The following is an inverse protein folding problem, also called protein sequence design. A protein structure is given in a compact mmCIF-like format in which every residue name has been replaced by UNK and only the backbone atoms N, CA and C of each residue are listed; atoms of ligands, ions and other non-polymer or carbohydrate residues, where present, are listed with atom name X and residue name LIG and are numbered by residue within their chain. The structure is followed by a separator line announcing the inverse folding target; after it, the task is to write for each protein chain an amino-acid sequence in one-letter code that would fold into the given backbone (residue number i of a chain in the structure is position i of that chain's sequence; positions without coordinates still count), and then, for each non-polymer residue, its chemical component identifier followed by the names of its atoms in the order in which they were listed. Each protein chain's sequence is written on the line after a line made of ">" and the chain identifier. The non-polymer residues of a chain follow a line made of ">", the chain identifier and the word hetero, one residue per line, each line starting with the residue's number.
data_IF_405750645149
#
_entry.id   IF_405750645149
#
_cell.length_a   1.000
_cell.length_b   1.000
_cell.length_c   1.000
_cell.angle_alpha   90.00
_cell.angle_beta   90.00
_cell.angle_gamma   90.00
#
_symmetry.space_group_name_H-M   'P 1'
#
loop_
_entity.id
_entity.type
_entity.pdbx_description
1 polymer ?
#
# COMPACT_ATOMS: atom_id res chain seq x y z
N UNK A 1 -1.09 7.32 8.47
CA UNK A 1 0.21 6.84 7.67
C UNK A 1 0.17 6.82 6.83
N UNK A 2 0.65 7.16 5.75
CA UNK A 2 0.55 6.39 3.99
C UNK A 2 1.83 5.51 3.87
N UNK A 3 2.06 4.59 3.57
CA UNK A 3 2.95 4.03 3.00
C UNK A 3 4.00 5.05 2.20
N UNK A 4 5.48 4.75 2.14
CA UNK A 4 6.38 5.52 1.62
C UNK A 4 7.35 4.94 0.03
N UNK A 5 6.59 3.83 -0.35
CA UNK A 5 7.52 3.56 -1.70
C UNK A 5 6.48 3.20 -2.74
N UNK A 6 6.60 3.15 -3.75
CA UNK A 6 5.96 2.19 -4.96
C UNK A 6 7.04 2.03 -6.15
N UNK A 7 6.46 1.66 -7.29
CA UNK A 7 7.05 1.47 -8.41
C UNK A 7 6.87 2.47 -8.83
N UNK A 8 8.25 3.25 -9.67
CA UNK A 8 8.41 4.41 -10.35
C UNK A 8 8.02 3.79 -11.85
N UNK A 9 8.59 4.72 -12.43
CA UNK A 9 8.72 4.80 -14.35
C UNK A 9 9.76 3.94 -14.69
N UNK A 10 10.39 4.21 -14.10
CA UNK A 10 12.20 3.72 -14.43
C UNK A 10 12.51 2.63 -13.47
N UNK A 11 12.51 2.97 -12.32
CA UNK A 11 12.74 1.58 -11.03
C UNK A 11 11.60 1.36 -10.31
N UNK A 12 11.82 -0.01 -10.01
CA UNK A 12 11.44 -0.88 -9.61
C UNK A 12 10.44 -0.37 -7.83
N UNK A 13 11.40 0.51 -7.38
CA UNK A 13 11.09 1.08 -5.97
C UNK A 13 11.28 2.50 -5.92
N UNK A 14 10.74 3.33 -5.84
CA UNK A 14 11.16 4.64 -5.19
C UNK A 14 10.58 5.09 -4.16
N UNK A 15 11.17 6.23 -3.46
CA UNK A 15 10.78 6.48 -1.82
C UNK A 15 10.20 7.72 -2.25
N UNK A 16 9.32 8.34 -1.68
CA UNK A 16 8.20 9.58 -1.91
C UNK A 16 9.62 10.68 -0.99
N UNK A 17 10.60 10.36 -0.50
CA UNK A 17 11.62 11.28 -0.23
C UNK A 17 13.17 11.01 -1.08
N UNK A 18 13.19 10.07 -2.35
CA UNK A 18 14.47 10.12 -2.71
C UNK A 18 14.59 11.53 -3.77
N UNK A 19 15.77 12.06 -3.91
CA UNK A 19 15.44 13.41 -4.48
C UNK A 19 14.96 13.54 -5.72
N UNK A 20 15.14 12.38 -7.06
CA UNK A 20 14.67 12.14 -7.91
C UNK A 20 13.21 11.59 -7.60
N UNK A 21 12.17 11.76 -7.18
CA UNK A 21 10.81 10.98 -7.12
C UNK A 21 9.85 11.66 -7.61
N UNK A 22 10.45 13.17 -8.17
CA UNK A 22 8.98 14.14 -9.28
C UNK A 22 9.25 13.25 -10.51
N UNK A 23 10.84 12.81 -11.14
CA UNK A 23 11.16 12.59 -12.49
C UNK A 23 10.54 11.34 -12.36
N UNK A 24 10.36 10.05 -11.55
CA UNK A 24 9.84 8.43 -11.42
C UNK A 24 8.59 9.12 -11.58
N UNK A 25 7.88 9.68 -11.29
CA UNK A 25 6.21 10.10 -11.56
C UNK A 25 5.73 10.29 -12.64
N UNK A 26 4.26 9.57 -12.44
CA UNK A 26 3.71 9.30 -14.13
C UNK A 26 2.22 9.56 -13.53
N UNK A 27 1.43 10.31 -14.41
CA UNK A 27 -0.57 9.91 -14.52
C UNK A 27 -0.79 8.55 -14.11
N UNK A 28 -1.57 8.52 -13.20
CA UNK A 28 -2.57 7.11 -12.94
C UNK A 28 -1.40 5.76 -12.53
N UNK A 29 -0.15 6.25 -12.34
CA UNK A 29 0.87 5.63 -12.04
C UNK A 29 0.87 4.89 -10.54
N UNK A 30 1.64 3.41 -9.93
CA UNK A 30 1.78 3.81 -8.62
C UNK A 30 2.09 4.69 -7.73
N UNK A 31 3.48 5.52 -7.98
CA UNK A 31 3.65 6.20 -7.30
C UNK A 31 3.12 7.61 -6.58
N UNK A 32 1.50 7.63 -7.41
CA UNK A 32 0.30 8.89 -7.09
C UNK A 32 0.22 8.08 -6.09
N UNK A 33 0.34 7.08 -5.35
CA UNK A 33 -0.39 6.44 -4.26
C UNK A 33 0.11 7.18 -3.18
N UNK A 34 1.79 7.39 -2.96
CA UNK A 34 2.71 7.62 -2.00
C UNK A 34 3.04 9.03 -2.45
N UNK A 35 2.85 9.97 -3.02
CA UNK A 35 3.41 11.35 -3.46
C UNK A 35 2.39 12.54 -2.15
N UNK A 36 3.22 13.06 -1.35
CA UNK A 36 2.70 13.67 0.11
C UNK A 36 2.25 15.12 -0.49
N UNK A 37 2.41 15.65 -1.65
CA UNK A 37 2.29 16.79 -2.07
C UNK A 37 1.42 16.71 -3.40
N UNK A 38 1.20 15.75 -4.04
CA UNK A 38 -0.07 15.77 -4.90
C UNK A 38 -1.14 16.23 -4.74
N UNK A 39 -1.78 17.19 -5.70
CA UNK A 39 -3.27 17.90 -5.75
C UNK A 39 -4.40 16.45 -5.35
N UNK A 40 -5.81 16.82 -4.22
CA UNK A 40 -6.50 15.91 -4.26
C UNK A 40 -7.30 15.92 -5.47
N UNK A 41 -8.12 14.58 -5.71
CA UNK A 41 -8.44 14.45 -7.13
C UNK A 41 -10.38 14.92 -6.07
N UNK A 42 -11.07 15.51 -7.52
CA UNK A 42 -12.39 16.00 -6.92
C UNK A 42 -12.85 14.40 -6.36
N UNK A 43 -14.50 15.56 -6.35
CA UNK A 43 -15.00 14.88 -4.95
C UNK A 43 -15.97 14.08 -6.00
N UNK A 44 -16.60 13.99 -7.20
CA UNK A 44 -17.16 13.61 -7.85
C UNK A 44 -16.82 12.05 -8.77
N UNK A 45 -17.71 11.53 -8.79
CA UNK A 45 -17.00 10.00 -8.93
C UNK A 45 -16.48 10.00 -10.77
N UNK A 46 -14.71 10.20 -11.00
CA UNK A 46 -14.19 10.48 -11.85
C UNK A 46 -12.61 9.99 -11.64
N UNK A 47 -12.50 10.21 -13.33
CA UNK A 47 -11.00 9.42 -13.59
C UNK A 47 -10.12 10.80 -12.77
N UNK A 48 -9.40 10.92 -12.35
CA UNK A 48 -7.93 11.56 -11.49
C UNK A 48 -6.92 11.30 -12.08
N UNK A 49 -5.55 12.41 -12.63
CA UNK A 49 -4.12 12.03 -12.91
C UNK A 49 -3.62 11.52 -11.89
N UNK A 50 -3.84 12.03 -10.45
CA UNK A 50 -2.91 11.88 -9.17
C UNK A 50 -3.67 10.82 -8.77
N UNK A 51 -4.40 10.04 -8.77
CA UNK A 51 -4.39 8.30 -8.65
C UNK A 51 -4.05 7.43 -9.64
N UNK A 52 -3.72 6.33 -8.71
CA UNK A 52 -3.71 4.66 -9.30
C UNK A 52 -4.58 4.25 -10.00
N UNK A 53 -4.44 3.99 -11.05
CA UNK A 53 -5.64 3.48 -12.44
C UNK A 53 -4.81 1.95 -12.65
N UNK A 54 -6.27 1.02 -12.32
CA UNK A 54 -5.37 -0.37 -12.80
C UNK A 54 -6.64 -0.49 -13.90
N UNK A 55 -5.42 -1.23 -14.68
CA UNK A 55 -5.65 -1.62 -16.13
C UNK A 55 -5.66 -2.69 -16.57
N UNK A 56 -5.70 -3.40 -17.96
CA UNK A 56 -5.89 -4.95 -18.45
C UNK A 56 -4.49 -5.86 -18.23
N UNK A 57 -2.92 -4.63 -18.41
CA UNK A 57 -2.19 -5.49 -18.14
C UNK A 57 -1.39 -5.40 -16.29
N UNK A 58 -2.74 -3.73 -15.52
CA UNK A 58 -1.87 -3.66 -14.56
C UNK A 58 -3.12 -3.64 -13.86
N UNK A 59 -3.52 -5.15 -13.02
CA UNK A 59 -4.35 -5.32 -12.00
C UNK A 59 -3.82 -5.20 -10.55
N UNK A 60 -2.78 -4.91 -9.73
CA UNK A 60 -2.39 -5.05 -8.94
C UNK A 60 -1.38 -3.75 -9.18
N UNK A 61 -1.25 -3.01 -7.60
CA UNK A 61 -0.50 -2.39 -7.04
C UNK A 61 0.09 -2.96 -5.97
N UNK A 62 1.52 -2.11 -5.26
CA UNK A 62 2.47 -2.07 -4.23
C UNK A 62 2.13 -0.94 -3.85
N UNK A 63 2.25 -1.26 -2.45
CA UNK A 63 2.63 0.00 -1.45
C UNK A 63 3.77 -0.81 -0.38
N UNK A 64 5.29 0.06 -0.64
CA UNK A 64 6.05 -0.30 0.70
C UNK A 64 5.92 0.44 1.40
N UNK A 65 6.94 -0.02 2.99
CA UNK A 65 7.05 0.94 3.63
C UNK A 65 8.78 0.66 4.11
N UNK A 66 9.56 1.64 4.53
CA UNK A 66 10.60 1.98 4.70
C UNK A 66 11.36 0.97 5.86
N UNK A 67 10.36 0.44 6.52
CA UNK A 67 10.48 0.11 7.75
C UNK A 67 9.57 -1.18 8.24
N UNK A 68 9.74 -1.83 8.80
CA UNK A 68 8.83 -3.27 9.27
C UNK A 68 7.72 -2.70 10.00
N UNK A 69 6.41 -2.84 9.40
CA UNK A 69 5.14 -2.41 10.08
C UNK A 69 4.16 -3.77 10.57
N UNK A 70 3.97 -2.86 11.87
CA UNK A 70 2.37 -4.05 12.29
C UNK A 70 1.10 -3.13 11.96
N UNK A 71 0.04 -3.86 10.94
CA UNK A 71 -0.93 -2.88 10.21
C UNK A 71 -2.44 -3.68 10.97
N UNK A 72 -2.68 -2.23 11.78
CA UNK A 72 -4.35 -2.89 12.10
C UNK A 72 -5.45 -2.53 11.24
N UNK A 73 -5.37 -1.44 10.28
CA UNK A 73 -6.63 -1.20 9.41
C UNK A 73 -5.13 -0.68 8.63
N UNK A 74 -6.61 -0.69 7.03
CA UNK A 74 -6.20 -0.04 5.67
C UNK A 74 -7.32 0.64 5.62
N UNK A 75 -6.73 1.56 4.62
CA UNK A 75 -8.40 2.62 4.64
C UNK A 75 -7.73 3.05 2.87
N UNK A 76 -8.78 2.57 1.78
CA UNK A 76 -8.56 2.74 0.52
C UNK A 76 -9.56 3.85 -0.69
N UNK A 77 -9.03 4.83 -0.76
CA UNK A 77 -10.24 5.52 -1.40
C UNK A 77 -10.04 5.29 -2.77
N UNK A 78 -11.39 4.75 -2.91
CA UNK A 78 -11.82 4.39 -4.26
C UNK A 78 -12.55 5.51 -4.88
N UNK A 79 -12.15 6.21 -6.47
CA UNK A 79 -12.91 7.73 -6.70
C UNK A 79 -13.61 6.99 -7.85
N UNK A 80 -13.50 6.35 -8.35
CA UNK A 80 -14.07 5.56 -10.10
C UNK A 80 -13.98 4.67 -9.74
N UNK A 81 -15.26 3.26 -10.36
CA UNK A 81 -15.32 2.01 -10.65
C UNK A 81 -14.58 1.25 -9.12
N UNK A 82 -14.91 0.73 -7.83
CA UNK A 82 -15.15 0.03 -6.98
C UNK A 82 -14.22 -1.19 -7.98
N UNK A 83 -13.40 -1.82 -7.03
CA UNK A 83 -12.73 -2.92 -7.58
C UNK A 83 -12.05 -3.97 -6.55
N UNK A 84 -11.28 -3.71 -5.20
CA UNK A 84 -10.37 -4.23 -4.62
C UNK A 84 -11.07 -5.44 -3.94
N UNK A 85 -10.42 -6.41 -4.79
CA UNK A 85 -10.88 -8.16 -4.32
C UNK A 85 -10.15 -8.83 -3.73
N UNK A 86 -8.47 -8.22 -3.70
CA UNK A 86 -7.30 -8.91 -2.75
C UNK A 86 -6.49 -8.07 -2.44
N UNK A 87 -6.51 -8.33 -1.01
CA UNK A 87 -5.26 -7.48 -0.30
C UNK A 87 -4.28 -8.40 0.46
N UNK A 88 -3.21 -8.37 0.25
CA UNK A 88 -2.27 -9.21 0.94
C UNK A 88 -1.07 -8.63 1.38
N UNK A 89 -0.63 -8.34 2.11
CA UNK A 89 1.01 -8.02 3.08
C UNK A 89 2.35 -8.67 2.77
N UNK A 90 3.29 -7.96 2.11
CA UNK A 90 4.57 -8.97 2.01
C UNK A 90 5.11 -8.30 3.13
N UNK A 91 5.63 -9.46 3.10
CA UNK A 91 7.31 -10.03 4.33
C UNK A 91 7.76 -8.65 4.53
N UNK A 92 8.57 -8.83 5.24
CA UNK A 92 9.19 -7.71 5.46
C UNK A 92 10.67 -8.14 5.05
N UNK A 93 11.38 -7.57 4.48
CA UNK A 93 13.10 -7.68 3.76
C UNK A 93 13.79 -6.46 4.49
N UNK A 94 15.41 -6.97 4.64
CA UNK A 94 16.20 -5.89 5.01
C UNK A 94 17.62 -6.24 4.06
N UNK A 95 17.90 -4.74 3.71
CA UNK A 95 17.19 -3.73 3.19
C UNK A 95 16.00 -3.75 2.59
N UNK A 96 14.83 -2.70 2.73
CA UNK A 96 13.97 -2.57 1.98
C UNK A 96 13.92 -2.62 -0.13
N UNK A 97 13.67 -4.00 -0.65
CA UNK A 97 14.06 -3.53 -1.47
C UNK A 97 13.16 -3.70 -2.64
N UNK A 98 11.69 -3.61 -2.46
CA UNK A 98 10.62 -3.34 -3.39
C UNK A 98 10.30 -4.88 -3.82
N UNK A 99 11.08 -5.81 -3.90
CA UNK A 99 10.34 -7.17 -4.46
C UNK A 99 8.58 -7.41 -3.62
N UNK A 100 8.12 -8.01 -4.73
CA UNK A 100 6.83 -8.83 -4.46
C UNK A 100 7.13 -10.14 -4.22
N UNK A 101 7.72 -10.55 -5.97
CA UNK A 101 7.88 -12.13 -5.87
C UNK A 101 8.46 -13.24 -5.19
N UNK A 102 8.23 -14.12 -4.86
CA UNK A 102 8.72 -14.87 -3.65
C UNK A 102 7.91 -14.46 -1.88
N UNK A 103 8.02 -13.11 -1.93
CA UNK A 103 8.02 -12.06 -0.61
C UNK A 103 6.11 -11.90 -0.32
N UNK A 104 5.36 -12.29 -0.78
CA UNK A 104 3.98 -12.58 -0.74
C UNK A 104 4.00 -13.78 0.52
N UNK A 105 2.83 -12.41 1.47
CA UNK A 105 2.99 -13.01 2.80
C UNK A 105 1.08 -13.45 2.79
N UNK A 106 0.39 -12.99 4.42
CA UNK A 106 -0.08 -13.12 4.32
C UNK A 106 -1.23 -12.58 3.54
N UNK A 107 -3.00 -13.33 2.83
CA UNK A 107 -4.13 -12.59 2.48
C UNK A 107 -5.04 -11.60 3.96
N UNK A 108 -4.97 -10.52 3.33
CA UNK A 108 -6.21 -10.11 4.75
C UNK A 108 -7.14 -9.81 4.34
N UNK A 109 -7.45 -9.29 3.07
CA UNK A 109 -8.59 -9.48 2.25
C UNK A 109 -8.72 -10.41 0.84
N UNK A 110 -9.93 -10.63 0.58
CA UNK A 110 -10.13 -11.60 -0.43
C UNK A 110 -11.92 -11.67 -0.50
N UNK A 111 -12.37 -11.05 -1.61
CA UNK A 111 -13.85 -10.96 -2.20
C UNK A 111 -14.02 -11.26 -3.74
N UNK A 112 -15.37 -12.03 -3.92
CA UNK A 112 -15.54 -11.65 -5.81
C UNK A 112 -15.62 -10.80 -6.14
N UNK A 113 -16.39 -9.77 -5.35
CA UNK A 113 -17.09 -8.69 -5.84
C UNK A 113 -17.02 -7.20 -4.73
N UNK A 114 -16.19 -5.59 -5.16
CA UNK A 114 -16.34 -4.83 -4.15
C UNK A 114 -17.44 -3.95 -4.41
N UNK A 115 -18.01 -4.43 -3.43
CA UNK A 115 -19.88 -3.59 -3.60
C UNK A 115 -19.11 -2.26 -2.72
N UNK A 116 -18.26 -1.73 -2.54
CA UNK A 116 -17.85 -0.21 -2.71
C UNK A 116 -18.98 0.77 -3.03
N UNK A 117 -19.00 1.53 -2.68
CA UNK A 117 -19.57 3.20 -3.20
C UNK A 117 -18.74 3.92 -3.58
N UNK A 118 -18.84 4.14 -5.14
CA UNK A 118 -17.80 5.28 -5.92
C UNK A 118 -17.51 6.33 -5.03
N UNK A 119 -16.43 7.00 -4.74
CA UNK A 119 -15.79 8.06 -3.97
C UNK A 119 -15.94 7.68 -2.22
N UNK A 120 -16.17 6.49 -1.93
CA UNK A 120 -15.77 6.10 -0.64
C UNK A 120 -14.35 5.34 -0.37
N UNK A 121 -14.29 5.20 1.11
CA UNK A 121 -13.23 4.62 1.67
C UNK A 121 -13.24 2.92 1.96
N UNK A 122 -12.89 2.25 1.37
CA UNK A 122 -13.08 0.78 1.92
C UNK A 122 -12.14 0.35 2.98
N UNK A 123 -12.68 0.19 3.96
CA UNK A 123 -11.88 -0.07 5.66
C UNK A 123 -11.59 -1.43 5.83
N UNK A 124 -10.60 -1.23 5.44
CA UNK A 124 -10.08 -3.08 5.99
C UNK A 124 -9.45 -2.73 7.62
N UNK A 125 -9.96 -4.08 8.43
CA UNK A 125 -9.97 -4.48 9.67
C UNK A 125 -9.24 -5.03 10.04
N UNK A 126 -7.85 -5.38 10.72
CA UNK A 126 -7.01 -6.37 10.72
C UNK A 126 -7.47 -6.93 12.08
N UNK A 127 -7.37 -7.79 12.42
CA UNK A 127 -7.07 -8.29 13.93
C UNK A 127 -6.37 -8.45 14.88
N UNK A 128 -6.23 -8.39 15.69
CA UNK A 128 -4.76 -8.71 16.68
C UNK A 128 -3.59 -9.79 16.65
N UNK A 129 -4.35 -10.76 16.14
CA UNK A 129 -3.25 -12.11 15.55
C UNK A 129 -2.84 -12.22 14.02
N UNK A 130 -3.83 -11.47 13.17
CA UNK A 130 -3.22 -11.25 11.94
C UNK A 130 -2.04 -10.21 11.78
N UNK A 131 -2.40 -8.92 12.35
CA UNK A 131 -1.62 -7.85 12.50
C UNK A 131 -0.59 -7.82 13.21
N UNK A 132 -0.45 -8.70 14.76
CA UNK A 132 0.89 -9.05 15.20
C UNK A 132 0.82 -7.81 16.34
N UNK A 133 -0.47 -7.17 16.45
CA UNK A 133 -0.40 -5.08 17.25
C UNK A 133 -0.10 -5.96 19.15
N UNK A 134 -0.53 -6.73 19.44
CA UNK A 134 -0.12 -7.05 20.81
C UNK A 134 1.22 -7.70 21.41
N UNK A 135 1.69 -8.15 20.09
CA UNK A 135 3.02 -8.88 20.21
C UNK A 135 4.02 -7.93 21.45
N UNK A 136 4.73 -8.54 22.02
CA UNK A 136 5.60 -7.62 22.61
C UNK A 136 6.89 -7.13 22.10
N UNK A 137 7.09 -5.98 22.24
CA UNK A 137 8.37 -5.52 21.18
C UNK A 137 9.45 -5.63 22.18
N UNK A 138 10.94 -6.28 21.94
CA UNK A 138 11.78 -6.35 23.26
C UNK A 138 13.11 -5.32 22.30
N UNK A 139 13.71 -5.23 23.12
CA UNK A 139 15.17 -3.99 23.02
C UNK A 139 15.96 -4.82 21.99
N UNK A 140 15.96 -5.86 21.94
CA UNK A 140 17.02 -6.45 21.49
C UNK A 140 17.55 -6.87 19.79
N UNK A 141 16.12 -6.55 19.57
CA UNK A 141 15.81 -6.68 17.76
C UNK A 141 16.15 -5.55 17.19
N UNK A 142 16.30 -5.50 16.06
CA UNK A 142 16.67 -4.41 15.05
C UNK A 142 15.69 -4.36 13.75
N UNK A 143 15.65 -3.81 12.47
CA UNK A 143 15.13 -4.14 11.40
C UNK A 143 15.37 -5.28 10.20
N UNK A 144 16.75 -5.19 10.44
CA UNK A 144 17.22 -6.35 10.24
C UNK A 144 17.45 -7.84 10.34
N UNK A 145 16.99 -7.64 12.13
CA UNK A 145 16.88 -9.35 13.05
C UNK A 145 15.63 -8.36 14.08
N UNK A 146 14.78 -8.94 12.95
CA UNK A 146 13.69 -9.10 13.83
C UNK A 146 13.16 -10.30 15.00
N UNK A 147 12.76 -10.09 16.03
CA UNK A 147 12.96 -11.13 17.18
C UNK A 147 11.69 -12.51 16.25
N UNK A 148 11.63 -13.99 16.38
CA UNK A 148 11.20 -14.71 15.35
C UNK A 148 9.30 -14.18 15.55
N UNK A 149 8.68 -13.97 16.42
CA UNK A 149 7.90 -13.67 17.02
C UNK A 149 7.11 -12.60 15.87
N UNK A 150 8.02 -11.47 16.21
CA UNK A 150 7.61 -9.96 15.30
C UNK A 150 7.99 -10.30 13.70
N UNK A 151 8.85 -11.08 13.65
CA UNK A 151 9.22 -11.27 11.50
C UNK A 151 7.61 -11.92 10.94
N UNK A 152 7.05 -12.59 11.72
CA UNK A 152 5.82 -13.48 11.11
C UNK A 152 4.77 -12.74 11.02
N UNK A 153 4.61 -11.56 11.46
CA UNK A 153 3.11 -10.32 11.51
C UNK A 153 4.00 -9.13 10.87
N UNK A 154 5.58 -8.98 11.16
CA UNK A 154 5.98 -7.46 10.01
C UNK A 154 5.66 -7.63 9.16
N UNK A 155 5.15 -6.49 8.08
CA UNK A 155 5.29 -6.23 6.80
C UNK A 155 5.84 -5.14 6.41
N UNK A 156 6.65 -5.48 5.11
CA UNK A 156 7.07 -4.44 4.08
C UNK A 156 6.10 -3.78 3.22
N UNK A 157 5.28 -4.31 2.94
CA UNK A 157 4.28 -3.35 1.94
C UNK A 157 3.39 -4.02 1.42
N UNK A 158 2.19 -3.73 0.57
CA UNK A 158 0.75 -3.58 0.52
C UNK A 158 0.71 -4.40 -0.67
N UNK A 159 0.36 -5.78 -1.15
CA UNK A 159 -0.16 -5.76 -2.68
C UNK A 159 -1.57 -5.60 -2.68
N UNK A 160 -2.21 -4.79 -3.62
CA UNK A 160 -3.61 -4.38 -3.52
C UNK A 160 -4.15 -5.29 -5.03
N UNK A 161 -4.94 -5.59 -5.17
CA UNK A 161 -5.47 -6.45 -6.45
C UNK A 161 -6.64 -5.99 -6.26
N UNK A 162 -7.09 -5.25 -7.76
CA UNK A 162 -8.32 -5.30 -7.96
C UNK A 162 -8.98 -5.73 -9.16
N UNK A 163 -10.11 -5.90 -9.70
CA UNK A 163 -10.82 -6.60 -10.43
C UNK A 163 -11.22 -5.42 -11.59
N UNK A 164 -10.91 -5.80 -12.90
CA UNK A 164 -10.97 -5.37 -14.16
C UNK A 164 -12.16 -6.70 -15.16
N UNK A 165 -13.33 -6.02 -15.35
CA UNK A 165 -14.01 -7.03 -16.10
C UNK A 165 -13.12 -7.15 -17.65
N UNK A 166 -13.11 -8.03 -18.32
CA UNK A 166 -12.13 -8.53 -18.92
C UNK A 166 -12.17 -7.82 -20.51
N UNK A 167 -13.43 -7.50 -20.82
CA UNK A 167 -13.62 -6.68 -21.98
C UNK A 167 -14.14 -5.28 -21.95
N UNK A 168 -13.54 -4.96 -21.09
CA UNK A 168 -13.64 -3.14 -20.15
C UNK A 168 -12.76 -2.56 -21.26
N UNK A 169 -13.58 -1.45 -21.91
CA UNK A 169 -12.63 -0.64 -22.36
C UNK A 169 -11.55 0.48 -22.35
N UNK A 170 -10.91 0.51 -22.87
CA UNK A 170 -9.25 1.24 -22.78
C UNK A 170 -9.25 2.59 -21.17
N UNK A 171 -10.69 3.19 -21.51
CA UNK A 171 -10.75 4.14 -20.43
C UNK A 171 -11.36 4.20 -19.54
N UNK A 172 -11.73 2.33 -19.42
CA UNK A 172 -12.53 1.78 -18.25
C UNK A 172 -10.99 1.52 -17.16
N UNK A 173 -11.21 1.81 -15.49
CA UNK A 173 -10.19 1.44 -14.99
C UNK A 173 -11.00 1.36 -13.18
N UNK A 174 -10.94 0.79 -12.64
CA UNK A 174 -10.95 0.58 -10.80
C UNK A 174 -9.81 1.72 -10.86
N UNK A 175 -9.97 2.87 -9.99
CA UNK A 175 -9.12 4.18 -9.31
C UNK A 175 -9.19 4.17 -8.12
N UNK A 176 -7.72 4.26 -7.18
CA UNK A 176 -7.58 4.52 -6.27
C UNK A 176 -6.76 5.52 -5.88
N UNK A 177 -7.02 6.57 -5.08
CA UNK A 177 -6.69 7.99 -5.07
C UNK A 177 -5.16 7.49 -3.82
N UNK A 178 -5.64 7.11 -2.67
CA UNK A 178 -4.79 6.89 -2.23
C UNK A 178 -4.80 5.63 -1.02
N UNK A 179 -4.14 5.35 -0.23
CA UNK A 179 -3.81 4.02 0.65
C UNK A 179 -3.00 4.36 1.62
N UNK A 180 -3.93 4.84 2.54
CA UNK A 180 -3.56 5.09 4.03
C UNK A 180 -3.66 3.33 5.58
N UNK A 181 -2.79 3.49 6.27
CA UNK A 181 -2.87 2.75 7.25
C UNK A 181 -2.74 2.96 9.09
N UNK A 182 -3.40 2.45 9.75
CA UNK A 182 -2.68 2.51 10.88
C UNK A 182 -2.27 1.41 11.67
N UNK A 183 -1.92 1.49 12.61
CA UNK A 183 -0.50 0.50 13.20
C UNK A 183 0.48 0.60 14.14
N UNK A 184 1.77 0.41 13.96
CA UNK A 184 2.63 0.70 14.52
C UNK A 184 4.45 0.25 13.59
N UNK A 185 5.30 1.28 13.83
CA UNK A 185 6.52 0.73 13.04
C UNK A 185 7.04 -0.15 14.15
N UNK A 186 8.01 -1.07 14.12
CA UNK A 186 8.80 -2.13 14.48
C UNK A 186 10.03 -1.43 14.42
N UNK A 187 11.28 -1.02 15.47
CA UNK A 187 12.28 -0.58 15.57
C UNK A 187 12.40 0.82 14.40
N UNK A 188 12.20 1.82 14.68
CA UNK A 188 12.14 2.86 13.93
C UNK A 188 13.52 3.46 14.07
N UNK A 189 13.85 3.61 12.63
CA UNK A 189 15.03 4.46 12.47
C UNK A 189 14.96 5.55 12.54
N UNK A 190 13.72 6.41 13.10
CA UNK A 190 14.06 7.84 13.21
C UNK A 190 13.32 7.80 14.50
N UNK A 191 13.08 9.10 15.27
CA UNK A 191 11.80 9.23 16.33
C UNK A 191 10.81 9.51 15.91
N UNK A 192 9.78 9.06 16.90
CA UNK A 192 8.28 9.02 16.33
C UNK A 192 7.38 9.76 15.83
N UNK A 193 8.02 11.13 15.65
CA UNK A 193 7.64 12.48 14.98
C UNK A 193 6.81 12.13 13.45
N UNK A 194 8.35 11.28 13.23
CA UNK A 194 8.03 10.96 11.40
C UNK A 194 6.74 9.91 11.00
N UNK A 195 6.39 9.69 12.08
CA UNK A 195 5.07 9.04 11.60
C UNK A 195 3.41 9.20 12.17
N UNK A 196 4.03 10.28 12.61
CA UNK A 196 2.30 11.53 12.56
C UNK A 196 1.69 12.26 11.58
N UNK A 197 1.19 11.57 10.49
CA UNK A 197 0.27 12.32 9.41
C UNK A 197 -0.39 11.21 8.65
#
# INVERSE_FOLDING_TARGET
>A
MTGQGARGKTRSLVWNDDLDFAQELARNAPLQLVDLTKPACPDSCGACPYSWKCTASQLSVTVFFKEPMQITRIFLRQIKNSGVITVQFLKWVYPPMGVVEGNIGRTIWNVTDDTSMCQSVLVLRIGPKKSGINLNVTADGSQAELPSSLRKTATGGVLITMERPPNAGLNYGPFLEWVRFSGRVLYPSRTRSYYKN
#
